data_IF_928787954566
#
_entry.id   IF_928787954566
#
_cell.length_a   1.000
_cell.length_b   1.000
_cell.length_c   1.000
_cell.angle_alpha   90.00
_cell.angle_beta   90.00
_cell.angle_gamma   90.00
#
_symmetry.space_group_name_H-M   'P 1'
#
loop_
_entity.id
_entity.type
_entity.pdbx_description
1 polymer ?
#
# COMPACT_ATOMS: atom_id res chain seq x y z
N UNK A 1 4.11 2.65 9.11
CA UNK A 1 2.52 2.60 8.90
C UNK A 1 1.81 3.88 9.16
N UNK A 2 2.00 4.23 10.53
CA UNK A 2 1.36 5.32 10.78
C UNK A 2 1.83 6.91 10.21
N UNK A 3 3.05 6.76 10.16
CA UNK A 3 3.51 8.17 8.92
C UNK A 3 3.37 8.14 7.76
N UNK A 4 2.95 7.07 7.27
CA UNK A 4 2.71 6.41 5.73
C UNK A 4 1.38 7.05 5.65
N UNK A 5 0.12 6.70 6.44
CA UNK A 5 -1.38 6.77 6.77
C UNK A 5 -1.18 8.45 6.99
N UNK A 6 -0.51 9.18 7.95
CA UNK A 6 -0.61 10.78 7.85
C UNK A 6 -0.23 11.17 7.00
N UNK A 7 0.63 10.94 5.67
CA UNK A 7 1.35 11.42 4.88
C UNK A 7 -0.31 11.30 3.04
N UNK A 8 -0.44 9.69 3.37
CA UNK A 8 -1.45 9.93 2.28
C UNK A 8 -2.55 10.79 2.33
N UNK A 9 -3.27 10.62 4.05
CA UNK A 9 -4.70 11.63 4.43
C UNK A 9 -3.99 13.40 4.35
N UNK A 10 -2.95 13.77 4.45
CA UNK A 10 -2.32 14.89 4.29
C UNK A 10 -1.98 15.58 2.84
N UNK A 11 -2.09 14.59 1.85
CA UNK A 11 -2.25 14.98 0.31
C UNK A 11 -3.69 14.79 0.16
N UNK A 12 -4.31 14.13 0.72
CA UNK A 12 -6.31 14.11 0.30
C UNK A 12 -6.04 12.97 -0.59
N UNK A 13 -5.16 11.82 -0.43
CA UNK A 13 -5.37 10.55 -1.58
C UNK A 13 -6.22 9.56 -0.78
N UNK A 14 -6.18 8.89 -1.62
CA UNK A 14 -7.74 7.74 -1.46
C UNK A 14 -6.59 5.88 -0.65
N UNK A 15 -7.89 6.49 0.71
CA UNK A 15 -6.96 5.34 1.26
C UNK A 15 -8.29 4.45 2.70
N UNK A 16 -8.09 3.16 3.11
CA UNK A 16 -8.97 2.86 3.94
C UNK A 16 -9.33 3.53 5.50
N UNK A 17 -10.11 4.16 5.36
CA UNK A 17 -10.35 4.67 7.29
C UNK A 17 -9.69 3.79 8.20
N UNK A 18 -8.73 4.49 8.91
CA UNK A 18 -8.00 3.95 9.83
C UNK A 18 -7.76 5.12 10.97
N UNK A 19 -7.31 4.15 11.98
CA UNK A 19 -7.48 4.94 13.77
C UNK A 19 -5.90 4.12 14.58
N UNK A 20 -5.15 4.80 15.01
CA UNK A 20 -4.19 4.47 15.97
C UNK A 20 -4.69 3.92 16.79
N UNK A 21 -4.47 2.73 17.79
CA UNK A 21 -4.72 2.54 19.05
C UNK A 21 -3.80 3.17 20.02
N UNK A 22 -4.51 4.31 20.74
CA UNK A 22 -3.65 4.81 21.82
C UNK A 22 -3.95 3.81 23.23
N UNK A 23 -5.13 4.10 23.77
CA UNK A 23 -5.96 2.84 24.43
C UNK A 23 -7.25 2.26 24.12
N UNK A 24 -6.69 0.73 24.63
CA UNK A 24 -7.54 0.16 24.41
C UNK A 24 -9.23 0.46 24.86
N UNK A 25 -9.42 1.02 26.18
CA UNK A 25 -10.90 1.50 26.38
C UNK A 25 -11.71 2.18 25.77
N UNK A 26 -10.86 3.03 24.53
CA UNK A 26 -11.58 3.89 23.14
C UNK A 26 -11.60 3.41 22.09
N UNK A 27 -11.06 2.47 21.89
CA UNK A 27 -11.22 1.44 20.74
C UNK A 27 -12.39 1.54 20.18
N UNK A 28 -13.58 1.18 21.47
CA UNK A 28 -14.85 0.75 21.27
C UNK A 28 -15.68 2.08 20.66
N UNK A 29 -15.51 3.02 21.42
CA UNK A 29 -15.76 4.57 20.92
C UNK A 29 -15.72 5.30 19.58
N UNK A 30 -14.41 4.67 19.33
CA UNK A 30 -13.91 5.06 18.19
C UNK A 30 -14.60 4.34 16.92
N UNK A 31 -14.47 3.17 17.11
CA UNK A 31 -14.87 2.04 16.09
C UNK A 31 -16.62 1.97 16.23
N UNK A 32 -17.25 2.86 16.78
CA UNK A 32 -18.84 2.26 16.92
C UNK A 32 -19.42 2.38 15.53
N UNK A 33 -19.34 3.31 14.55
CA UNK A 33 -19.47 3.19 13.62
C UNK A 33 -19.21 2.60 12.39
N UNK A 34 -17.99 1.66 12.77
CA UNK A 34 -17.73 0.78 11.93
C UNK A 34 -18.32 -0.65 11.65
N UNK A 35 -18.00 -0.92 10.92
CA UNK A 35 -19.10 -2.82 10.44
C UNK A 35 -17.56 -3.44 10.48
N UNK A 36 -17.85 -4.45 11.84
CA UNK A 36 -16.72 -5.84 11.36
C UNK A 36 -16.96 -6.55 9.88
N UNK A 37 -16.06 -7.20 9.72
CA UNK A 37 -14.93 -7.46 10.03
C UNK A 37 -13.62 -6.00 10.09
N UNK A 38 -13.02 -6.33 10.34
CA UNK A 38 -11.67 -4.68 10.59
C UNK A 38 -10.20 -5.24 10.15
N UNK A 39 -9.21 -4.48 9.86
CA UNK A 39 -7.65 -5.06 10.04
C UNK A 39 -7.13 -4.33 10.74
N UNK A 40 -6.46 -5.21 12.06
CA UNK A 40 -5.77 -5.19 12.91
C UNK A 40 -4.54 -4.93 12.15
N UNK A 41 -3.23 -3.98 12.06
CA UNK A 41 -1.89 -3.73 11.49
C UNK A 41 -1.14 -3.85 11.93
N UNK A 42 -0.08 -4.07 12.70
CA UNK A 42 1.31 -3.63 13.15
C UNK A 42 1.71 -2.92 12.62
N UNK A 43 2.73 -2.03 13.31
CA UNK A 43 3.03 -0.60 12.96
C UNK A 43 4.96 -1.13 12.71
N UNK A 44 5.17 -1.88 13.15
CA UNK A 44 6.84 -2.63 13.71
C UNK A 44 6.82 -3.83 13.19
N UNK A 45 7.51 -3.71 12.29
CA UNK A 45 8.13 -5.41 12.00
C UNK A 45 7.15 -6.18 11.04
N UNK A 46 6.17 -5.68 10.16
CA UNK A 46 5.03 -6.28 9.44
C UNK A 46 5.95 -6.37 7.77
N UNK A 47 5.84 -7.40 7.59
CA UNK A 47 6.23 -7.80 5.77
C UNK A 47 5.73 -9.12 5.78
N UNK A 48 5.63 -9.46 4.49
CA UNK A 48 4.88 -10.55 3.62
C UNK A 48 3.56 -10.77 4.80
N UNK A 49 2.56 -9.85 5.03
CA UNK A 49 1.61 -9.93 5.71
C UNK A 49 1.32 -10.22 6.93
N UNK A 50 2.83 -10.13 7.62
CA UNK A 50 2.78 -11.05 8.95
C UNK A 50 2.71 -9.33 9.23
N UNK A 51 2.05 -9.69 10.86
CA UNK A 51 1.44 -8.32 11.42
C UNK A 51 0.17 -7.84 10.64
N UNK A 52 -0.45 -8.67 10.17
CA UNK A 52 -2.19 -8.03 9.68
C UNK A 52 -2.91 -9.59 10.43
N UNK A 53 -3.88 -8.68 11.04
CA UNK A 53 -5.11 -9.67 11.73
C UNK A 53 -6.43 -9.18 11.27
N UNK A 54 -7.13 -9.99 10.51
CA UNK A 54 -8.93 -9.39 10.26
C UNK A 54 -9.27 -10.08 11.50
N UNK A 55 -9.93 -9.47 12.40
CA UNK A 55 -10.73 -8.86 13.36
C UNK A 55 -12.14 -9.10 13.19
N UNK A 56 -12.87 -10.41 13.37
CA UNK A 56 -14.41 -10.71 12.82
C UNK A 56 -15.56 -10.28 13.62
N UNK A 57 -14.94 -9.82 14.64
CA UNK A 57 -15.90 -9.11 15.83
C UNK A 57 -15.50 -8.26 17.38
N UNK A 58 -16.47 -8.31 17.64
CA UNK A 58 -16.41 -7.35 19.23
C UNK A 58 -15.54 -8.48 20.02
N UNK A 59 -15.39 -9.75 20.09
CA UNK A 59 -15.21 -10.39 21.06
C UNK A 59 -13.77 -10.98 20.64
N UNK A 60 -13.37 -10.81 19.31
CA UNK A 60 -12.13 -11.11 18.97
C UNK A 60 -11.10 -10.05 19.14
N UNK A 61 -11.84 -8.64 18.78
CA UNK A 61 -11.45 -7.48 18.87
C UNK A 61 -10.66 -7.16 20.63
N UNK A 62 -11.39 -7.71 21.10
CA UNK A 62 -11.33 -7.89 23.06
C UNK A 62 -10.19 -8.91 23.01
N UNK A 63 -10.35 -10.37 22.86
CA UNK A 63 -9.20 -11.16 22.84
C UNK A 63 -7.86 -11.06 22.36
N UNK A 64 -8.46 -10.08 20.92
CA UNK A 64 -6.71 -9.66 20.61
C UNK A 64 -6.06 -8.71 21.36
N UNK A 65 -6.94 -7.58 21.76
CA UNK A 65 -6.14 -7.03 22.49
C UNK A 65 -5.48 -7.26 23.93
N UNK A 66 -6.14 -8.15 24.71
CA UNK A 66 -5.53 -8.87 26.13
C UNK A 66 -4.26 -9.69 25.70
N UNK A 67 -3.98 -9.59 24.35
CA UNK A 67 -3.08 -10.48 24.04
C UNK A 67 -1.97 -9.69 23.67
N UNK A 68 -2.45 -8.41 22.67
CA UNK A 68 -1.32 -7.78 22.37
C UNK A 68 -1.14 -5.84 22.94
N UNK A 69 0.04 -5.37 22.84
CA UNK A 69 -0.09 -4.09 23.35
C UNK A 69 -0.64 -3.06 22.05
N UNK A 70 -1.98 -2.40 22.37
CA UNK A 70 -2.94 -1.69 21.79
C UNK A 70 -1.57 -0.60 20.91
N UNK A 71 -0.95 0.26 21.85
CA UNK A 71 0.20 1.00 20.90
C UNK A 71 0.65 0.40 20.25
N UNK A 72 1.12 -0.42 19.70
CA UNK A 72 1.93 -1.09 18.23
C UNK A 72 1.21 -1.61 17.22
N UNK A 73 -0.26 -1.04 17.11
CA UNK A 73 -1.42 -1.57 16.21
C UNK A 73 -2.30 -0.41 15.77
N UNK A 74 -2.61 -0.57 14.50
CA UNK A 74 -3.58 0.60 13.67
C UNK A 74 -4.59 -0.52 13.28
N UNK A 75 -5.45 0.05 13.46
CA UNK A 75 -7.11 -0.29 12.50
C UNK A 75 -7.00 0.14 11.51
N UNK A 76 -7.52 -0.52 10.80
CA UNK A 76 -8.70 -0.11 9.43
C UNK A 76 -9.50 -0.71 8.73
N UNK A 77 -10.77 -0.17 8.53
CA UNK A 77 -12.01 -0.24 8.05
C UNK A 77 -11.34 -1.62 7.05
N UNK A 78 -12.45 -2.54 7.52
CA UNK A 78 -12.15 -3.33 5.77
C UNK A 78 -12.53 -3.02 4.71
N UNK A 79 -11.50 -3.32 3.54
CA UNK A 79 -12.23 -3.05 2.17
C UNK A 79 -12.79 -4.31 1.61
N UNK A 80 -13.61 -4.26 1.12
CA UNK A 80 -14.29 -5.66 0.07
C UNK A 80 -13.89 -4.99 -1.91
N UNK A 81 -12.86 -5.64 -1.99
CA UNK A 81 -12.56 -5.51 -2.89
C UNK A 81 -12.33 -6.41 -4.04
N UNK A 82 -12.48 -5.89 -5.48
CA UNK A 82 -12.52 -6.91 -6.61
C UNK A 82 -11.33 -7.50 -7.08
N UNK A 83 -10.20 -6.41 -7.13
CA UNK A 83 -9.03 -6.34 -7.51
C UNK A 83 -7.97 -5.86 -6.88
N UNK A 84 -6.57 -6.23 -6.51
CA UNK A 84 -5.33 -5.55 -6.43
C UNK A 84 -4.63 -5.24 -7.24
N UNK A 85 -3.90 -3.90 -7.52
CA UNK A 85 -3.33 -2.97 -8.15
C UNK A 85 -1.95 -2.51 -7.58
N UNK A 86 -0.84 -2.86 -8.87
CA UNK A 86 0.55 -2.79 -8.09
C UNK A 86 0.91 -1.51 -8.94
N UNK A 87 1.14 -0.63 -9.10
CA UNK A 87 2.06 0.11 -9.52
C UNK A 87 3.42 0.69 -9.02
N UNK A 88 4.78 0.05 -9.84
CA UNK A 88 6.28 0.44 -9.68
C UNK A 88 6.41 1.74 -10.58
N UNK A 89 7.34 2.42 -9.92
CA UNK A 89 8.03 3.37 -10.82
C UNK A 89 9.24 4.28 -10.09
N UNK A 90 9.85 5.43 -10.69
CA UNK A 90 11.17 5.60 -9.99
C UNK A 90 10.72 7.22 -10.28
N UNK A 91 11.73 8.14 -9.36
CA UNK A 91 12.09 9.34 -9.38
C UNK A 91 13.52 9.50 -9.69
N UNK A 92 14.28 10.45 -10.69
CA UNK A 92 15.49 10.79 -10.46
C UNK A 92 15.94 12.25 -10.10
N UNK A 93 17.37 12.28 -10.03
CA UNK A 93 17.44 13.39 -9.41
C UNK A 93 17.23 15.08 -9.84
N UNK A 94 16.88 14.86 -11.21
CA UNK A 94 16.41 15.71 -12.27
C UNK A 94 14.77 16.15 -12.01
N UNK A 95 14.36 15.70 -11.07
CA UNK A 95 13.16 14.94 -10.93
C UNK A 95 12.51 14.01 -11.80
N UNK A 96 12.98 13.65 -13.12
CA UNK A 96 11.93 13.12 -13.91
C UNK A 96 11.91 11.27 -13.35
N UNK A 97 10.18 11.04 -13.48
CA UNK A 97 9.42 9.88 -13.31
C UNK A 97 9.33 9.32 -14.29
N UNK A 98 9.78 7.95 -13.85
CA UNK A 98 9.60 6.95 -15.19
C UNK A 98 8.71 6.22 -14.75
N UNK A 99 7.48 5.37 -15.15
CA UNK A 99 6.82 4.05 -14.27
C UNK A 99 6.68 3.43 -15.62
N UNK A 100 6.33 1.96 -14.93
CA UNK A 100 6.50 0.34 -15.10
C UNK A 100 4.68 0.58 -15.71
N UNK A 101 4.12 -0.37 -16.43
CA UNK A 101 2.95 -0.44 -16.44
C UNK A 101 1.92 -1.06 -15.35
N UNK A 102 0.74 -0.10 -15.42
CA UNK A 102 -0.20 -0.64 -13.65
C UNK A 102 -0.30 -2.25 -14.21
N UNK A 103 -0.29 -2.78 -12.61
CA UNK A 103 -0.04 -4.30 -12.59
C UNK A 103 -1.02 -4.95 -11.65
N UNK A 104 -2.23 -5.93 -12.50
CA UNK A 104 -2.90 -6.60 -11.60
C UNK A 104 -1.88 -7.23 -10.47
N UNK A 105 -2.43 -7.75 -9.31
CA UNK A 105 -1.71 -8.72 -9.11
C UNK A 105 -3.05 -9.48 -7.30
N UNK A 106 -2.49 -10.98 -7.55
CA UNK A 106 -3.07 -11.70 -6.85
C UNK A 106 -2.20 -12.02 -5.63
N UNK A 107 -3.09 -12.08 -4.38
CA UNK A 107 -2.47 -12.68 -3.35
C UNK A 107 -3.34 -13.81 -2.82
N UNK A 108 -2.58 -14.94 -2.18
CA UNK A 108 -3.04 -15.73 -1.26
C UNK A 108 -1.85 -16.05 -0.62
N UNK A 109 -2.78 -16.11 1.08
CA UNK A 109 -1.71 -16.55 2.16
C UNK A 109 -0.89 -15.28 2.42
N UNK A 110 -1.32 -14.21 2.21
CA UNK A 110 -0.29 -12.87 2.19
C UNK A 110 0.76 -12.96 1.25
N UNK A 111 0.78 -14.20 0.07
CA UNK A 111 2.31 -13.90 -1.29
C UNK A 111 1.25 -13.95 -2.20
N UNK A 112 2.15 -12.60 -2.37
CA UNK A 112 1.86 -12.39 -4.39
C UNK A 112 2.12 -13.74 -4.81
N UNK A 113 1.19 -14.67 -5.63
CA UNK A 113 1.13 -15.80 -6.37
C UNK A 113 1.37 -14.87 -7.70
N UNK A 114 1.02 -14.15 -8.63
CA UNK A 114 1.49 -13.81 -9.92
C UNK A 114 0.81 -12.66 -9.54
N UNK A 115 1.55 -11.74 -11.39
CA UNK A 115 1.45 -10.46 -11.65
C UNK A 115 1.12 -10.49 -13.04
N UNK A 116 -0.11 -9.66 -13.30
CA UNK A 116 -0.59 -9.74 -14.54
C UNK A 116 0.02 -7.94 -15.35
N UNK A 117 0.49 -8.29 -16.20
CA UNK A 117 1.19 -6.54 -17.03
C UNK A 117 0.91 -6.53 -18.62
N UNK A 118 0.18 -5.78 -18.84
CA UNK A 118 -0.71 -4.34 -17.86
C UNK A 118 -1.71 -5.10 -17.10
N UNK A 119 -2.44 -4.63 -16.48
CA UNK A 119 -3.47 -4.91 -15.51
C UNK A 119 -4.62 -4.40 -16.49
N UNK A 120 -5.34 -5.38 -16.86
CA UNK A 120 -6.85 -5.52 -17.10
C UNK A 120 -7.53 -4.61 -16.33
N UNK A 121 -7.58 -2.76 -17.29
CA UNK A 121 -8.72 -2.21 -15.88
C UNK A 121 -8.50 -1.05 -17.56
N UNK A 122 -9.43 -0.14 -16.80
CA UNK A 122 -9.69 1.16 -17.55
C UNK A 122 -8.72 2.26 -17.91
N UNK A 123 -9.05 3.66 -18.77
CA UNK A 123 -7.72 4.14 -18.55
C UNK A 123 -7.78 5.06 -17.55
N UNK A 124 -9.02 5.67 -17.00
CA UNK A 124 -8.98 6.61 -15.89
C UNK A 124 -8.45 6.02 -14.87
N UNK A 125 -8.89 4.53 -14.90
CA UNK A 125 -7.95 3.82 -13.42
C UNK A 125 -6.27 4.06 -13.40
N UNK A 126 -6.25 3.54 -14.93
CA UNK A 126 -4.91 3.83 -14.80
C UNK A 126 -3.94 5.37 -14.97
N UNK A 127 -4.73 6.28 -15.43
CA UNK A 127 -4.17 7.85 -15.29
C UNK A 127 -4.56 8.22 -13.53
N UNK A 128 -5.10 7.67 -12.94
CA UNK A 128 -5.70 7.94 -11.27
C UNK A 128 -4.41 7.40 -10.84
N UNK A 129 -4.02 6.22 -10.93
CA UNK A 129 -2.85 5.67 -10.22
C UNK A 129 -1.53 6.26 -10.57
N UNK A 130 -1.15 6.43 -11.84
CA UNK A 130 0.08 7.35 -12.39
C UNK A 130 -0.48 8.55 -11.95
N UNK A 131 -1.44 9.38 -11.58
CA UNK A 131 -1.36 10.38 -10.71
C UNK A 131 -1.04 10.80 -9.33
N UNK A 132 -1.77 9.88 -8.53
CA UNK A 132 -1.29 9.59 -7.13
C UNK A 132 -0.15 9.20 -6.95
N UNK A 133 0.77 8.43 -7.77
CA UNK A 133 2.10 7.87 -7.95
C UNK A 133 3.46 9.33 -8.10
N UNK A 134 2.53 10.19 -8.52
CA UNK A 134 3.94 11.60 -9.09
C UNK A 134 3.02 12.67 -8.10
N UNK A 135 2.13 12.69 -7.16
CA UNK A 135 1.95 13.16 -6.37
C UNK A 135 2.79 12.52 -4.75
N UNK A 136 3.35 11.46 -5.22
CA UNK A 136 3.56 11.00 -3.71
C UNK A 136 5.48 10.99 -3.45
N UNK A 137 5.78 10.53 -4.95
CA UNK A 137 6.94 11.35 -5.31
C UNK A 137 7.76 12.53 -5.40
N UNK A 138 6.60 13.32 -5.72
CA UNK A 138 7.34 14.80 -5.92
C UNK A 138 6.79 15.46 -4.13
N UNK A 139 5.77 15.08 -3.67
CA UNK A 139 5.38 15.39 -2.46
C UNK A 139 6.88 14.87 -1.44
N UNK A 140 7.75 13.82 -1.40
CA UNK A 140 8.37 13.50 -0.74
C UNK A 140 10.15 14.17 -1.44
N UNK A 141 10.02 14.67 -2.51
CA UNK A 141 11.23 14.97 -3.14
C UNK A 141 11.91 13.23 -3.61
N UNK A 142 11.69 12.46 -3.65
CA UNK A 142 11.98 10.87 -3.46
C UNK A 142 13.28 10.43 -4.43
N UNK A 143 13.54 10.32 -4.23
CA UNK A 143 14.85 9.29 -5.03
C UNK A 143 15.03 7.55 -4.96
N UNK A 144 14.40 7.75 -6.33
CA UNK A 144 14.99 5.67 -6.15
C UNK A 144 13.29 4.96 -6.70
N UNK A 145 13.39 4.27 -6.48
CA UNK A 145 12.21 3.21 -7.07
C UNK A 145 11.35 3.05 -6.20
N UNK A 146 10.01 3.28 -5.81
CA UNK A 146 8.76 3.21 -5.12
C UNK A 146 7.86 2.22 -5.75
N UNK A 147 7.27 1.80 -4.67
CA UNK A 147 6.08 0.40 -5.53
C UNK A 147 4.85 1.38 -4.34
N UNK A 148 3.65 1.30 -5.13
CA UNK A 148 2.24 1.79 -4.63
C UNK A 148 1.27 0.06 -4.77
N UNK A 149 1.15 -0.10 -3.43
CA UNK A 149 -0.18 -1.40 -3.78
C UNK A 149 -1.71 -0.48 -3.72
N UNK A 150 -2.67 -0.79 -4.49
CA UNK A 150 -3.93 -0.59 -4.58
C UNK A 150 -4.77 -1.71 -4.05
N UNK A 151 -5.89 -1.17 -3.35
CA UNK A 151 -7.16 -1.80 -3.43
C UNK A 151 -8.19 -1.19 -4.78
N UNK A 152 -8.92 -2.05 -5.62
CA UNK A 152 -9.92 -1.58 -6.45
C UNK A 152 -11.19 -2.28 -6.06
N UNK A 153 -12.54 -1.67 -6.00
CA UNK A 153 -14.06 -2.22 -5.82
C UNK A 153 -14.82 -1.27 -6.28
N UNK A 154 -15.72 -1.01 -5.67
CA UNK A 154 -17.20 -0.42 -5.51
C UNK A 154 -16.71 0.94 -5.23
N UNK A 155 -15.70 1.24 -4.25
CA UNK A 155 -14.99 2.68 -3.44
C UNK A 155 -13.53 3.50 -4.48
N UNK A 156 -14.08 2.54 -5.71
CA UNK A 156 -12.51 3.38 -6.52
C UNK A 156 -11.26 2.53 -5.81
N UNK A 157 -10.20 3.48 -6.67
CA UNK A 157 -8.60 2.96 -5.80
C UNK A 157 -8.29 3.43 -5.03
N UNK A 158 -7.75 2.63 -3.97
CA UNK A 158 -7.59 2.62 -2.91
C UNK A 158 -6.19 2.31 -2.28
N UNK A 159 -5.26 3.42 -1.80
CA UNK A 159 -3.61 2.83 -1.44
C UNK A 159 -3.92 2.31 -0.23
N UNK A 160 -3.41 1.21 -0.38
CA UNK A 160 -3.23 -0.26 0.60
C UNK A 160 -1.64 0.07 1.60
N UNK A 161 -0.67 0.25 0.42
CA UNK A 161 0.70 0.27 0.88
C UNK A 161 1.78 1.10 0.35
N UNK A 162 2.63 1.89 0.49
CA UNK A 162 3.51 2.44 -0.26
C UNK A 162 5.39 1.76 0.36
N UNK A 163 5.89 1.10 -0.71
CA UNK A 163 7.08 0.19 -0.17
C UNK A 163 7.90 1.36 -0.74
N UNK A 164 8.91 2.50 -0.12
CA UNK A 164 10.22 3.29 -0.74
C UNK A 164 11.36 2.30 -0.92
N UNK A 165 10.92 0.87 -2.03
CA UNK A 165 11.84 -0.02 -2.77
C UNK A 165 11.55 -0.77 -3.72
N UNK A 166 12.59 -1.00 -4.42
CA UNK A 166 11.86 -2.22 -5.13
C UNK A 166 10.74 -3.45 -4.92
N UNK A 167 10.22 -3.86 -5.39
CA UNK A 167 8.59 -4.62 -4.92
C UNK A 167 8.55 -5.95 -5.93
N UNK A 168 8.00 -7.00 -5.36
CA UNK A 168 7.36 -8.24 -6.04
C UNK A 168 6.89 -8.21 -7.17
N UNK A 169 6.33 -7.00 -7.22
CA UNK A 169 5.24 -6.61 -7.97
C UNK A 169 5.81 -6.26 -9.54
N UNK A 170 7.25 -5.02 -9.23
CA UNK A 170 7.81 -5.19 -10.75
C UNK A 170 8.62 -6.03 -10.77
N UNK A 171 9.09 -7.33 -10.41
CA UNK A 171 9.71 -8.05 -10.61
C UNK A 171 9.73 -8.72 -12.11
N UNK A 172 8.78 -8.63 -12.78
CA UNK A 172 7.96 -8.65 -14.40
C UNK A 172 9.40 -7.92 -15.00
N UNK A 173 9.81 -6.82 -14.57
CA UNK A 173 10.42 -5.88 -15.41
C UNK A 173 11.72 -6.62 -15.75
N UNK A 174 12.16 -7.57 -15.33
CA UNK A 174 13.77 -8.09 -15.61
C UNK A 174 13.47 -8.93 -16.83
N UNK A 175 12.34 -9.52 -17.43
CA UNK A 175 12.53 -9.74 -18.66
C UNK A 175 11.20 -8.97 -19.58
N UNK A 176 10.45 -8.46 -19.20
CA UNK A 176 9.57 -7.64 -20.08
C UNK A 176 9.78 -5.99 -20.65
N UNK A 177 10.73 -5.60 -19.88
CA UNK A 177 11.71 -4.75 -20.19
C UNK A 177 12.79 -4.04 -20.63
N UNK A 178 12.86 -2.91 -21.17
CA UNK A 178 14.52 -2.44 -21.69
C UNK A 178 15.03 -2.06 -20.39
N UNK A 179 14.55 -1.53 -19.25
CA UNK A 179 15.42 -1.36 -17.90
C UNK A 179 14.55 -1.73 -17.05
N UNK A 180 14.82 -3.13 -15.74
CA UNK A 180 14.42 -3.42 -14.59
C UNK A 180 14.26 -2.09 -13.73
N UNK A 181 13.29 -2.66 -12.48
CA UNK A 181 13.41 -1.73 -11.52
C UNK A 181 14.80 -1.78 -10.52
N UNK A 182 15.03 -2.65 -10.94
CA UNK A 182 16.73 -3.12 -10.18
C UNK A 182 18.04 -1.91 -10.69
N UNK A 183 17.87 -2.12 -12.08
CA UNK A 183 18.49 -1.21 -13.01
C UNK A 183 18.40 -0.39 -12.92
N UNK A 184 17.08 0.60 -12.83
CA UNK A 184 16.87 2.14 -12.46
C UNK A 184 17.49 1.81 -11.09
N UNK A 185 16.79 1.52 -9.84
CA UNK A 185 17.25 1.95 -8.14
C UNK A 185 18.76 1.62 -8.69
N UNK A 186 19.82 1.20 -9.25
CA UNK A 186 21.17 1.21 -8.79
C UNK A 186 21.54 2.67 -9.84
N UNK A 187 21.06 2.82 -10.96
CA UNK A 187 21.23 4.09 -12.06
C UNK A 187 21.19 5.41 -10.96
N UNK A 188 19.85 5.27 -10.25
CA UNK A 188 19.42 6.69 -9.76
C UNK A 188 20.76 6.94 -7.95
N UNK A 189 20.53 5.51 -7.65
CA UNK A 189 21.53 5.47 -6.75
C UNK A 189 22.47 5.63 -6.87
N UNK A 190 23.68 5.44 -8.20
CA UNK A 190 24.71 5.73 -8.27
C UNK A 190 24.99 7.24 -9.39
N UNK A 191 24.03 7.25 -9.89
CA UNK A 191 23.95 8.80 -10.49
C UNK A 191 24.14 8.88 -11.93
N UNK A 192 24.56 7.28 -12.43
CA UNK A 192 24.43 7.03 -13.56
C UNK A 192 23.33 7.19 -14.56
N UNK A 193 23.49 7.75 -15.33
CA UNK A 193 22.31 7.51 -16.43
C UNK A 193 22.23 6.80 -17.80
#
# INVERSE_FOLDING_TARGET
RISQKNFIKKLGLPTPNWIQVKEFKKVDEQLKDWKFPVMAKNFKGGYDGKGNRKIINQEDLISFFNQNNPEEWLIEEWVEYEKEFALVGSRDSTGKIRLFPLVETFQSNNICQWVLSPANTTYEINIFALNIFSSIVNELDYLGVLSIEFFYGNMGLLINEIAPRTHNSGHFSIEACNSSQFDQHICISTGIN
#
